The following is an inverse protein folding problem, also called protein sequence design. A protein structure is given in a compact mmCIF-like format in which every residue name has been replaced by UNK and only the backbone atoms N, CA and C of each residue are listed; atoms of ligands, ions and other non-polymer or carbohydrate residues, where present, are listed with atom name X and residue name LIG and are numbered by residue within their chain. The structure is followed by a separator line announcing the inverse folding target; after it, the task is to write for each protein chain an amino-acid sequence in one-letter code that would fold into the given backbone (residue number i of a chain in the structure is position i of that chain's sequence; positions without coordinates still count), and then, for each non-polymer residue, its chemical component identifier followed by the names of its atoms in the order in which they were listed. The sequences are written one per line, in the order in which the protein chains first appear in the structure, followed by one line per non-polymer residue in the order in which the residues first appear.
data_IF_191219160623
#
_entry.id   IF_191219160623
#
_cell.length_a   1.000
_cell.length_b   1.000
_cell.length_c   1.000
_cell.angle_alpha   90.00
_cell.angle_beta   90.00
_cell.angle_gamma   90.00
#
_symmetry.space_group_name_H-M   'P 1'
#
loop_
_entity.id
_entity.type
_entity.pdbx_description
1 polymer ?
#
# COMPACT_ATOMS: atom_id res chain seq x y z
N UNK A 1 0.36 -20.48 57.21
CA UNK A 1 -0.75 -20.82 56.58
C UNK A 1 -1.49 -20.12 56.09
N UNK A 2 -1.74 -19.26 54.63
CA UNK A 2 -2.35 -18.88 53.91
C UNK A 2 -2.03 -19.00 52.34
N UNK A 3 -1.91 -20.27 52.09
CA UNK A 3 -1.76 -20.64 50.59
C UNK A 3 -2.24 -22.05 50.50
N UNK A 4 -3.18 -22.40 50.79
CA UNK A 4 -4.08 -24.00 50.85
C UNK A 4 -5.23 -23.68 50.72
N UNK A 5 -6.06 -22.80 50.00
CA UNK A 5 -7.78 -22.86 49.98
C UNK A 5 -7.58 -22.20 48.19
N UNK A 6 -7.11 -22.19 48.09
CA UNK A 6 -7.15 -21.76 45.96
C UNK A 6 -6.51 -22.70 44.73
N UNK A 7 -5.76 -23.84 45.08
CA UNK A 7 -5.86 -24.70 44.58
C UNK A 7 -6.30 -25.85 43.94
N UNK A 8 -7.59 -25.64 44.71
CA UNK A 8 -8.77 -26.71 44.35
C UNK A 8 -10.00 -26.87 43.34
N UNK A 9 -10.07 -25.55 42.36
CA UNK A 9 -10.87 -25.25 41.48
C UNK A 9 -10.66 -25.65 40.35
N UNK A 10 -9.04 -24.92 39.92
CA UNK A 10 -8.78 -24.96 38.86
C UNK A 10 -8.60 -26.52 37.83
N UNK A 11 -8.12 -27.35 39.04
CA UNK A 11 -7.88 -29.08 38.86
C UNK A 11 -9.47 -29.40 38.14
N UNK A 12 -10.80 -29.40 38.45
CA UNK A 12 -11.85 -29.75 37.62
C UNK A 12 -12.22 -29.06 37.01
N UNK A 13 -11.87 -28.50 36.28
CA UNK A 13 -12.73 -27.60 35.17
C UNK A 13 -11.99 -28.39 33.78
N UNK A 14 -10.88 -28.72 33.73
CA UNK A 14 -10.22 -29.28 32.61
C UNK A 14 -10.85 -30.87 32.25
N UNK A 15 -11.86 -31.61 32.48
CA UNK A 15 -12.18 -32.74 32.24
C UNK A 15 -13.46 -32.72 31.94
N UNK A 16 -14.16 -31.21 31.31
CA UNK A 16 -15.88 -31.27 30.63
C UNK A 16 -15.41 -31.98 29.18
N UNK A 17 -15.73 -32.81 29.56
CA UNK A 17 -16.40 -34.06 28.41
C UNK A 17 -17.06 -33.12 27.17
N UNK A 18 -17.64 -32.94 26.30
CA UNK A 18 -18.08 -31.70 25.18
C UNK A 18 -19.69 -31.93 25.77
N UNK A 19 -20.17 -30.83 26.48
CA UNK A 19 -21.33 -31.10 26.75
C UNK A 19 -21.94 -30.51 25.98
N UNK A 20 -22.69 -30.27 24.86
CA UNK A 20 -23.17 -30.06 24.22
C UNK A 20 -24.24 -28.50 24.82
N UNK A 21 -23.87 -27.53 24.92
CA UNK A 21 -24.10 -26.36 25.91
C UNK A 21 -26.17 -26.73 25.38
N UNK A 22 -26.65 -26.35 26.78
CA UNK A 22 -28.02 -26.59 26.65
C UNK A 22 -28.52 -25.50 25.39
N UNK A 23 -29.73 -25.74 24.37
CA UNK A 23 -30.43 -25.53 24.09
C UNK A 23 -30.74 -23.86 24.18
N UNK A 24 -30.99 -23.33 25.53
CA UNK A 24 -30.96 -22.14 26.21
C UNK A 24 -29.47 -21.40 25.85
N UNK A 25 -28.50 -21.91 26.67
CA UNK A 25 -27.29 -21.27 26.21
C UNK A 25 -26.81 -20.99 24.87
N UNK A 26 -27.49 -21.72 23.63
CA UNK A 26 -27.12 -21.49 22.05
C UNK A 26 -28.16 -20.32 21.50
N UNK A 27 -29.10 -20.31 22.11
CA UNK A 27 -29.84 -19.11 21.95
C UNK A 27 -29.90 -17.57 22.50
N UNK A 28 -29.09 -17.84 23.86
CA UNK A 28 -28.90 -16.64 24.52
C UNK A 28 -27.67 -16.10 23.45
N UNK A 29 -26.70 -17.12 23.44
CA UNK A 29 -25.47 -16.68 22.68
C UNK A 29 -25.59 -16.11 21.47
N UNK A 30 -26.93 -16.53 20.78
CA UNK A 30 -27.05 -16.00 19.46
C UNK A 30 -28.11 -14.45 19.34
N UNK A 31 -28.74 -14.79 20.47
CA UNK A 31 -29.42 -13.36 21.14
C UNK A 31 -28.49 -12.32 21.28
N UNK A 32 -27.42 -12.59 21.99
CA UNK A 32 -26.26 -11.36 22.26
C UNK A 32 -25.35 -11.15 20.83
N UNK A 33 -25.67 -11.73 19.64
CA UNK A 33 -24.98 -11.55 18.96
C UNK A 33 -25.81 -10.96 17.47
N UNK A 34 -27.00 -11.07 17.94
CA UNK A 34 -28.34 -10.14 17.06
C UNK A 34 -28.32 -8.26 17.42
N UNK A 35 -27.83 -8.08 18.70
CA UNK A 35 -27.65 -6.91 18.92
C UNK A 35 -26.97 -5.90 18.56
N UNK A 36 -25.41 -6.97 18.22
CA UNK A 36 -24.21 -5.84 17.79
C UNK A 36 -24.23 -6.17 16.18
N UNK A 37 -25.56 -6.71 15.51
CA UNK A 37 -25.03 -7.00 14.30
C UNK A 37 -26.03 -5.78 13.81
N UNK A 38 -27.02 -5.07 14.14
CA UNK A 38 -27.52 -3.71 14.11
C UNK A 38 -26.83 -2.55 14.51
N UNK A 39 -26.00 -2.70 15.39
CA UNK A 39 -24.55 -1.70 15.85
C UNK A 39 -23.33 -1.92 14.60
N UNK A 40 -23.55 -3.00 13.60
CA UNK A 40 -22.37 -2.89 13.18
C UNK A 40 -22.77 -2.18 11.58
N UNK A 41 -23.91 -1.77 11.52
CA UNK A 41 -24.64 -1.30 10.23
C UNK A 41 -24.16 0.02 10.23
N UNK A 42 -22.68 0.86 9.67
CA UNK A 42 -22.65 2.29 9.36
C UNK A 42 -23.52 3.28 9.18
N UNK A 43 -23.40 4.39 9.62
CA UNK A 43 -24.61 5.56 9.43
C UNK A 43 -24.17 5.96 7.84
N UNK A 44 -25.15 5.90 6.96
CA UNK A 44 -25.15 7.33 5.92
C UNK A 44 -23.90 7.88 5.65
N UNK A 45 -23.57 8.97 6.77
CA UNK A 45 -22.26 9.62 6.81
C UNK A 45 -20.93 8.90 6.76
N UNK A 46 -20.76 7.54 7.08
CA UNK A 46 -19.59 6.49 7.58
C UNK A 46 -19.22 6.09 6.18
N UNK A 47 -20.92 5.42 5.18
CA UNK A 47 -20.33 5.48 3.53
C UNK A 47 -19.82 6.70 2.88
N UNK A 48 -20.20 7.86 2.95
CA UNK A 48 -20.06 8.78 2.51
C UNK A 48 -18.82 9.30 2.88
N UNK A 49 -17.89 9.59 3.85
CA UNK A 49 -16.37 9.64 3.90
C UNK A 49 -15.54 8.78 3.69
N UNK A 50 -15.96 7.67 3.72
CA UNK A 50 -15.20 6.20 2.94
C UNK A 50 -15.40 6.60 1.58
N UNK A 51 -16.27 6.56 1.27
CA UNK A 51 -16.61 6.68 -0.33
C UNK A 51 -15.37 8.28 -0.66
N UNK A 52 -15.60 9.37 -0.29
CA UNK A 52 -14.74 10.60 -0.20
C UNK A 52 -13.16 10.37 0.05
N UNK A 53 -12.94 9.72 1.05
CA UNK A 53 -11.82 9.22 1.14
C UNK A 53 -10.78 8.14 0.40
N UNK A 54 -11.73 7.54 -0.04
CA UNK A 54 -11.10 6.98 -0.97
C UNK A 54 -10.89 7.71 -2.67
N UNK A 55 -12.11 8.30 -3.03
CA UNK A 55 -11.58 9.32 -3.94
C UNK A 55 -10.49 10.34 -4.10
N UNK A 56 -10.59 10.73 -2.84
CA UNK A 56 -9.32 11.66 -2.47
C UNK A 56 -8.20 11.22 -2.32
N UNK A 57 -7.58 9.93 -1.83
CA UNK A 57 -6.69 8.75 -2.60
C UNK A 57 -6.29 8.81 -4.21
N UNK A 58 -7.11 8.46 -4.56
CA UNK A 58 -7.40 8.41 -6.41
C UNK A 58 -7.08 9.28 -6.63
N UNK A 59 -7.31 10.55 -6.27
CA UNK A 59 -6.74 11.98 -7.22
C UNK A 59 -5.80 12.37 -6.62
N UNK A 60 -5.11 12.32 -5.34
CA UNK A 60 -3.86 12.64 -5.13
C UNK A 60 -3.10 11.34 -5.87
N UNK A 61 -3.00 10.32 -6.39
CA UNK A 61 -2.39 9.39 -6.26
C UNK A 61 -2.04 9.60 -8.19
N UNK A 62 -3.10 10.34 -8.83
CA UNK A 62 -3.26 10.77 -10.26
C UNK A 62 -2.48 11.67 -10.62
N UNK A 63 -3.02 12.56 -9.89
CA UNK A 63 -1.95 13.93 -9.31
C UNK A 63 -0.92 13.84 -9.38
N UNK A 64 -0.16 13.15 -8.68
CA UNK A 64 1.49 13.13 -8.45
C UNK A 64 1.96 11.85 -9.80
N UNK A 65 1.29 10.93 -9.98
CA UNK A 65 1.29 9.94 -11.37
C UNK A 65 1.25 10.43 -12.44
N UNK A 66 0.62 11.19 -12.72
CA UNK A 66 0.50 11.72 -14.35
C UNK A 66 1.23 13.12 -14.76
N UNK A 67 1.76 13.40 -13.79
CA UNK A 67 2.94 14.92 -13.74
C UNK A 67 4.63 14.15 -13.96
N UNK A 68 4.68 12.87 -13.45
CA UNK A 68 5.85 12.33 -13.69
C UNK A 68 6.42 11.85 -15.63
N UNK A 69 5.17 11.12 -15.56
CA UNK A 69 5.08 10.80 -16.72
C UNK A 69 5.81 10.99 -17.95
N UNK A 70 5.43 12.09 -18.40
CA UNK A 70 5.54 13.34 -19.32
C UNK A 70 6.83 13.24 -19.13
N UNK A 71 7.42 13.77 -17.81
CA UNK A 71 8.98 14.06 -17.75
C UNK A 71 10.14 12.93 -18.12
N UNK A 72 9.78 11.58 -17.97
CA UNK A 72 10.02 10.60 -18.34
C UNK A 72 10.59 9.97 -19.29
N UNK A 73 10.18 10.61 -20.61
CA UNK A 73 10.29 10.25 -21.77
C UNK A 73 11.18 11.79 -22.30
N UNK A 74 12.16 11.07 -23.02
CA UNK A 74 13.24 12.36 -23.95
C UNK A 74 13.33 11.54 -25.70
N UNK A 75 13.86 12.68 -26.23
CA UNK A 75 14.14 12.23 -27.88
C UNK A 75 15.69 12.46 -27.89
N UNK A 76 15.93 11.55 -29.18
CA UNK A 76 17.46 12.52 -28.81
C UNK A 76 17.55 12.37 -30.59
N UNK A 77 17.87 13.31 -31.17
CA UNK A 77 17.68 13.93 -32.67
C UNK A 77 18.57 13.44 -33.29
N UNK A 78 18.51 12.75 -34.16
CA UNK A 78 19.72 12.43 -35.50
C UNK A 78 20.66 13.54 -35.77
N UNK A 79 21.56 12.61 -35.29
CA UNK A 79 23.55 13.28 -35.44
C UNK A 79 23.48 13.79 -34.04
N UNK A 80 22.52 13.61 -32.98
CA UNK A 80 23.31 13.52 -31.19
C UNK A 80 23.49 12.35 -30.67
N UNK A 81 24.05 12.14 -29.64
CA UNK A 81 24.17 11.41 -28.84
C UNK A 81 23.74 12.24 -27.01
N UNK A 82 23.17 11.09 -26.32
CA UNK A 82 23.00 11.61 -24.97
C UNK A 82 23.53 10.69 -24.05
N UNK A 83 24.70 11.50 -22.51
CA UNK A 83 24.98 10.51 -21.90
C UNK A 83 24.06 11.11 -20.89
N UNK A 84 23.74 10.33 -19.80
CA UNK A 84 22.83 10.23 -18.76
C UNK A 84 24.04 9.99 -17.69
N UNK A 85 23.54 10.50 -16.39
CA UNK A 85 24.07 11.42 -15.20
C UNK A 85 23.43 10.74 -14.24
N UNK A 86 23.63 9.54 -13.63
CA UNK A 86 22.61 8.88 -12.35
C UNK A 86 23.16 10.12 -11.21
N UNK A 87 22.36 10.20 -10.56
CA UNK A 87 22.80 10.85 -8.89
C UNK A 87 22.99 9.91 -7.65
N UNK A 88 22.89 8.47 -8.00
CA UNK A 88 23.74 7.50 -6.99
C UNK A 88 25.02 6.99 -7.70
N UNK A 89 25.04 6.54 -9.24
CA UNK A 89 25.84 6.08 -9.49
C UNK A 89 26.63 7.27 -10.56
N UNK A 90 26.37 8.44 -10.19
CA UNK A 90 27.49 9.28 -11.13
C UNK A 90 27.01 8.94 -12.40
N UNK A 91 28.42 8.84 -13.80
CA UNK A 91 28.22 8.45 -15.05
C UNK A 91 28.27 7.92 -15.39
N UNK A 92 27.09 7.17 -16.11
CA UNK A 92 27.26 6.03 -16.78
C UNK A 92 28.00 6.31 -18.09
N UNK A 93 28.14 4.97 -18.33
CA UNK A 93 29.66 4.75 -19.35
C UNK A 93 28.64 4.81 -21.08
N UNK A 94 27.52 4.21 -20.97
CA UNK A 94 26.99 4.21 -21.96
C UNK A 94 25.64 5.23 -22.98
N UNK A 95 26.40 5.31 -23.76
CA UNK A 95 25.55 6.29 -24.72
C UNK A 95 24.68 6.56 -25.20
N UNK A 96 23.76 7.01 -24.89
CA UNK A 96 21.93 6.63 -25.75
C UNK A 96 22.21 7.29 -27.58
N UNK A 97 21.80 6.54 -27.98
CA UNK A 97 21.65 7.04 -29.57
C UNK A 97 20.39 7.54 -30.06
N UNK A 98 19.95 7.69 -31.28
CA UNK A 98 19.07 8.40 -31.41
C UNK A 98 17.52 7.57 -31.24
N UNK A 99 16.46 8.50 -30.88
CA UNK A 99 14.91 8.26 -30.64
C UNK A 99 14.69 8.55 -29.45
N UNK A 100 13.39 7.99 -28.87
CA UNK A 100 12.81 8.33 -27.69
C UNK A 100 13.20 6.91 -26.43
N UNK A 101 13.54 7.75 -25.53
CA UNK A 101 14.56 6.80 -24.84
C UNK A 101 13.72 7.23 -23.60
N UNK A 102 13.42 6.18 -22.45
CA UNK A 102 12.84 6.76 -20.86
C UNK A 102 13.53 6.49 -19.76
N UNK A 103 13.70 7.83 -18.99
CA UNK A 103 14.50 8.19 -18.34
C UNK A 103 13.64 8.31 -16.65
N UNK A 104 14.48 8.43 -15.75
CA UNK A 104 13.39 8.65 -14.46
C UNK A 104 13.96 10.27 -14.08
N UNK A 105 13.50 11.59 -14.29
CA UNK A 105 13.70 12.80 -14.18
C UNK A 105 14.00 13.23 -13.56
N UNK A 106 13.88 12.90 -11.94
CA UNK A 106 14.83 12.89 -10.68
C UNK A 106 15.96 12.86 -10.33
N UNK A 107 16.13 11.43 -11.01
CA UNK A 107 17.25 10.34 -10.86
C UNK A 107 18.38 10.55 -12.02
N UNK A 108 18.30 10.79 -13.03
CA UNK A 108 18.57 10.65 -14.02
C UNK A 108 19.14 12.33 -14.88
N UNK A 109 20.01 12.74 -15.51
CA UNK A 109 19.96 14.13 -15.75
C UNK A 109 20.71 13.69 -17.53
N UNK A 110 19.59 13.61 -18.65
CA UNK A 110 20.20 13.57 -19.66
C UNK A 110 21.16 14.86 -20.49
N UNK A 111 22.68 14.54 -21.00
CA UNK A 111 23.16 15.32 -21.64
C UNK A 111 23.07 15.43 -23.07
N UNK A 112 22.49 16.19 -23.86
CA UNK A 112 22.54 15.97 -25.57
C UNK A 112 23.60 16.39 -26.08
N UNK A 113 24.48 16.00 -26.77
CA UNK A 113 25.73 16.33 -27.27
C UNK A 113 25.50 16.02 -28.65
N UNK A 114 26.07 17.15 -30.07
CA UNK A 114 26.39 17.00 -31.32
C UNK A 114 28.02 15.76 -31.45
N UNK A 115 26.96 14.93 -32.42
CA UNK A 115 28.55 14.37 -32.55
C UNK A 115 29.24 14.50 -33.90
N UNK A 116 29.20 15.81 -34.72
CA UNK A 116 29.02 16.48 -35.73
C UNK A 116 30.13 17.54 -35.59
N UNK A 117 29.83 18.07 -33.97
CA UNK A 117 30.67 19.11 -33.65
C UNK A 117 31.69 18.86 -32.49
N UNK A 118 33.06 18.19 -33.45
CA UNK A 118 34.19 17.97 -32.93
C UNK A 118 34.74 18.96 -31.96
N UNK A 119 35.39 18.98 -30.87
CA UNK A 119 36.23 19.89 -30.27
C UNK A 119 36.97 21.25 -30.92
#
# INVERSE_FOLDING_TARGET
MLMMHHFHNNFFQQNQIITVPAPEAIVAAAAKNSDTSNSLKPNGEQYLNGAKLYTRRIEIGLGIGGGVINSMLYNVDDGHRAAIFDRFQGVKLDVIEEGTHFMISWLHRPTIFDIRRGP
#
